data_IF_601782647569
#
_entry.id   IF_601782647569
#
_cell.length_a   1.000
_cell.length_b   1.000
_cell.length_c   1.000
_cell.angle_alpha   90.00
_cell.angle_beta   90.00
_cell.angle_gamma   90.00
#
_symmetry.space_group_name_H-M   'P 1'
#
loop_
_entity.id
_entity.type
_entity.pdbx_description
1 polymer ?
#
# COMPACT_ATOMS: atom_id res chain seq x y z
N UNK A 1 7.10 20.84 3.34
CA UNK A 1 6.66 19.82 3.04
C UNK A 1 6.25 18.68 3.54
N UNK A 2 5.08 18.61 3.59
CA UNK A 2 4.62 17.00 4.80
C UNK A 2 5.24 16.00 4.30
N UNK A 3 5.14 14.92 4.90
CA UNK A 3 6.04 13.48 5.04
C UNK A 3 5.17 12.59 3.75
N UNK A 4 5.36 11.84 3.07
CA UNK A 4 4.90 11.44 1.84
C UNK A 4 4.31 9.73 2.80
N UNK A 5 2.85 10.14 1.97
CA UNK A 5 1.91 8.53 3.23
C UNK A 5 2.90 7.14 3.23
N UNK A 6 3.73 6.53 2.01
CA UNK A 6 4.51 5.36 2.26
C UNK A 6 5.97 5.70 3.30
N UNK A 7 6.28 7.04 3.22
CA UNK A 7 7.42 7.41 4.16
C UNK A 7 7.04 7.21 5.60
N UNK A 8 5.63 7.53 5.80
CA UNK A 8 4.93 7.25 7.49
C UNK A 8 5.54 5.82 8.29
N UNK A 9 5.84 5.73 9.63
CA UNK A 9 5.57 4.75 10.39
C UNK A 9 4.39 3.54 10.50
N UNK A 10 3.24 4.60 9.62
CA UNK A 10 2.29 4.04 9.37
C UNK A 10 1.09 4.20 7.75
N UNK A 11 0.43 3.44 7.20
CA UNK A 11 0.16 3.96 6.74
C UNK A 11 -1.89 2.95 6.34
N UNK A 12 -2.62 3.87 6.17
CA UNK A 12 -4.21 3.65 5.65
C UNK A 12 -4.28 3.39 4.72
N UNK A 13 -4.81 1.82 3.68
CA UNK A 13 -4.87 2.10 2.40
C UNK A 13 -6.57 1.53 2.27
N UNK A 14 -7.05 2.51 1.22
CA UNK A 14 -8.39 2.03 1.06
C UNK A 14 -8.19 1.98 -0.73
N UNK A 15 -8.29 0.42 -0.74
CA UNK A 15 -8.70 -0.12 -2.40
C UNK A 15 -10.28 0.14 -2.64
N UNK A 16 -10.37 0.76 -3.81
CA UNK A 16 -12.00 0.74 -4.72
C UNK A 16 -11.78 0.45 -6.02
N UNK A 17 -12.73 -0.95 -6.00
CA UNK A 17 -13.00 -1.38 -7.55
C UNK A 17 -14.41 -0.87 -8.50
N UNK A 18 -14.35 0.39 -8.35
CA UNK A 18 -15.61 0.41 -9.31
C UNK A 18 -16.08 0.11 -10.32
N UNK A 19 -17.46 -0.30 -10.66
CA UNK A 19 -18.02 -0.53 -11.81
C UNK A 19 -19.21 0.28 -12.51
N UNK A 20 -18.92 0.89 -13.31
CA UNK A 20 -19.97 2.34 -13.40
C UNK A 20 -19.09 2.68 -14.95
N UNK A 21 -20.55 3.91 -15.33
CA UNK A 21 -19.76 4.74 -16.54
C UNK A 21 -18.90 5.73 -16.46
N UNK A 22 -18.25 5.60 -17.15
CA UNK A 22 -16.77 6.51 -17.41
C UNK A 22 -17.08 7.99 -16.72
N UNK A 23 -17.43 8.90 -16.46
CA UNK A 23 -18.08 9.95 -15.95
C UNK A 23 -18.84 9.68 -14.50
N UNK A 24 -19.43 8.67 -14.24
CA UNK A 24 -19.50 8.63 -12.60
C UNK A 24 -18.45 8.20 -12.19
N UNK A 25 -17.65 7.28 -12.64
CA UNK A 25 -15.65 7.07 -12.02
C UNK A 25 -14.97 8.40 -12.14
N UNK A 26 -15.63 8.81 -12.83
CA UNK A 26 -14.82 10.40 -13.17
C UNK A 26 -14.89 11.56 -12.10
N UNK A 27 -16.46 11.27 -11.66
CA UNK A 27 -16.80 12.41 -10.94
C UNK A 27 -16.30 11.61 -9.20
N UNK A 28 -16.06 10.09 -9.18
CA UNK A 28 -15.98 9.53 -7.79
C UNK A 28 -14.47 10.39 -7.24
N UNK A 29 -13.05 10.52 -8.71
CA UNK A 29 -11.97 10.80 -8.61
C UNK A 29 -11.81 12.49 -8.71
N UNK A 30 -12.54 13.17 -8.91
CA UNK A 30 -12.34 14.33 -8.58
C UNK A 30 -13.07 14.59 -7.69
N UNK A 31 -14.02 14.17 -6.60
CA UNK A 31 -14.44 14.41 -5.37
C UNK A 31 -12.88 13.71 -4.57
N UNK A 32 -12.48 12.64 -4.79
CA UNK A 32 -11.68 12.08 -4.07
C UNK A 32 -10.27 12.84 -3.91
N UNK A 33 -9.91 13.50 -5.11
CA UNK A 33 -8.57 14.43 -5.53
C UNK A 33 -8.79 16.00 -4.68
N UNK A 34 -10.15 16.53 -5.30
CA UNK A 34 -10.33 17.76 -4.76
C UNK A 34 -10.99 17.93 -3.39
N UNK A 35 -11.53 16.74 -2.71
CA UNK A 35 -12.17 16.76 -0.97
C UNK A 35 -11.86 15.43 -0.39
N UNK A 36 -11.84 14.82 -0.57
CA UNK A 36 -11.99 13.31 0.15
C UNK A 36 -10.30 13.36 0.99
N UNK A 37 -9.21 12.94 0.40
CA UNK A 37 -8.06 13.13 0.52
C UNK A 37 -8.03 14.00 1.85
N UNK A 38 -7.71 15.21 1.48
CA UNK A 38 -7.79 16.31 2.41
C UNK A 38 -8.48 16.14 3.54
N UNK A 39 -9.68 16.35 3.27
CA UNK A 39 -10.51 16.08 4.23
C UNK A 39 -10.23 14.69 5.63
N UNK A 40 -9.86 13.14 5.06
CA UNK A 40 -9.69 12.69 5.79
C UNK A 40 -8.47 12.62 6.46
N UNK A 41 -7.26 13.11 6.19
CA UNK A 41 -6.13 13.99 7.21
C UNK A 41 -6.25 14.78 7.44
N UNK A 42 -7.31 15.71 7.66
CA UNK A 42 -7.40 17.22 8.38
C UNK A 42 -8.46 16.50 9.76
N UNK A 43 -9.38 15.55 9.60
CA UNK A 43 -10.05 14.94 10.63
C UNK A 43 -9.75 14.10 11.62
N UNK A 44 -8.81 12.94 10.67
CA UNK A 44 -8.08 12.25 11.68
C UNK A 44 -6.62 12.57 12.12
N UNK A 45 -6.90 12.96 13.35
CA UNK A 45 -5.83 13.10 14.18
C UNK A 45 -4.25 12.10 14.48
N UNK A 46 -3.38 13.22 13.83
CA UNK A 46 -1.86 12.17 13.37
C UNK A 46 -1.86 11.01 11.64
N UNK A 47 -3.22 12.54 10.78
CA UNK A 47 -2.68 11.46 9.67
C UNK A 47 -1.87 12.79 9.32
N UNK A 48 -1.06 12.47 7.76
CA UNK A 48 -0.19 13.73 7.82
C UNK A 48 -0.20 13.57 6.01
N UNK A 49 -0.53 13.38 5.69
CA UNK A 49 -0.45 13.06 3.86
C UNK A 49 -1.28 11.87 3.56
N UNK A 50 -1.68 12.58 2.30
CA UNK A 50 -2.44 11.65 1.29
C UNK A 50 -2.33 11.66 -0.19
N UNK A 51 -2.54 10.44 -0.75
CA UNK A 51 -2.28 10.00 -1.57
C UNK A 51 -2.80 9.14 -2.87
N UNK A 52 -3.54 9.46 -3.63
CA UNK A 52 -4.36 8.56 -4.93
C UNK A 52 -3.91 7.71 -6.14
N UNK A 53 -3.92 6.67 -6.15
CA UNK A 53 -2.63 5.83 -7.25
C UNK A 53 -4.10 4.82 -8.46
N UNK A 54 -3.36 4.72 -9.11
CA UNK A 54 -4.53 4.04 -10.05
C UNK A 54 -3.63 2.83 -10.41
N UNK A 55 -4.30 1.67 -10.85
CA UNK A 55 -3.90 0.58 -11.68
C UNK A 55 -3.25 0.64 -12.43
N UNK A 56 -2.11 0.06 -13.18
CA UNK A 56 -1.36 0.63 -14.07
C UNK A 56 -1.96 -0.39 -14.68
N UNK A 57 -1.83 -1.89 -15.01
CA UNK A 57 -2.49 -2.61 -15.78
C UNK A 57 -3.86 -3.36 -15.39
N UNK A 58 -4.22 -3.42 -16.16
CA UNK A 58 -6.23 -4.09 -15.67
C UNK A 58 -5.35 -5.86 -15.64
N UNK A 59 -5.99 -6.21 -14.22
CA UNK A 59 -6.00 -7.60 -13.74
C UNK A 59 -7.19 -7.56 -14.01
N UNK A 60 -7.32 -9.03 -14.85
CA UNK A 60 -8.78 -10.20 -14.73
C UNK A 60 -8.77 -10.89 -13.03
N UNK A 61 -8.59 -9.74 -11.96
CA UNK A 61 -8.53 -10.03 -10.75
C UNK A 61 -9.82 -9.05 -10.13
N UNK A 62 -10.92 -9.54 -9.90
CA UNK A 62 -11.83 -8.70 -8.35
C UNK A 62 -11.09 -8.31 -7.52
N UNK A 63 -10.05 -8.74 -6.76
CA UNK A 63 -9.58 -8.92 -5.43
C UNK A 63 -8.52 -7.47 -5.42
N UNK A 64 -8.61 -7.29 -6.51
CA UNK A 64 -7.27 -5.82 -6.97
C UNK A 64 -7.96 -4.88 -6.84
N UNK A 65 -7.81 -3.47 -6.15
CA UNK A 65 -8.40 -2.38 -6.65
C UNK A 65 -7.67 -1.78 -7.78
N UNK A 66 -8.62 -1.00 -8.88
CA UNK A 66 -8.35 -0.27 -9.38
C UNK A 66 -7.82 1.14 -9.31
N UNK A 67 -8.59 1.73 -8.12
CA UNK A 67 -7.95 2.99 -7.39
C UNK A 67 -7.78 2.63 -5.99
N UNK A 68 -6.72 2.86 -5.80
CA UNK A 68 -6.51 3.00 -4.03
C UNK A 68 -5.79 3.99 -3.71
N UNK A 69 -6.55 4.87 -2.60
CA UNK A 69 -6.22 5.87 -2.27
C UNK A 69 -5.27 5.01 -0.37
N UNK A 70 -4.09 6.17 -0.28
CA UNK A 70 -3.31 5.78 0.89
C UNK A 70 -3.16 7.09 1.73
N UNK A 71 -3.05 6.77 2.94
CA UNK A 71 -3.10 7.87 3.63
C UNK A 71 -1.85 7.85 4.85
N UNK A 72 -0.67 8.49 4.83
CA UNK A 72 -0.24 8.19 6.08
C UNK A 72 0.09 8.99 7.62
N UNK A 73 0.01 7.74 8.32
CA UNK A 73 0.08 8.30 9.77
C UNK A 73 1.26 7.95 10.62
N UNK A 74 1.11 9.37 11.25
CA UNK A 74 2.60 9.72 11.80
C UNK A 74 3.38 9.06 13.32
N UNK A 75 2.28 8.40 13.92
CA UNK A 75 2.88 7.86 14.80
C UNK A 75 1.87 6.30 15.53
N UNK A 76 2.36 5.12 16.09
CA UNK A 76 1.79 4.45 16.50
C UNK A 76 0.35 4.80 17.47
N UNK A 77 0.33 5.57 18.39
CA UNK A 77 -0.79 6.09 19.07
C UNK A 77 -2.10 6.86 18.01
N UNK A 78 -1.37 7.61 17.04
CA UNK A 78 -2.44 7.96 16.03
C UNK A 78 -2.78 6.63 15.41
N UNK A 79 -2.45 5.63 14.62
CA UNK A 79 -2.46 4.52 14.39
C UNK A 79 -3.75 3.78 14.90
N UNK A 80 -3.42 3.68 16.43
CA UNK A 80 -4.23 2.84 17.61
C UNK A 80 -5.75 3.64 17.98
N UNK A 81 -5.93 5.28 18.00
CA UNK A 81 -6.99 6.40 17.97
C UNK A 81 -7.57 6.05 16.64
N UNK A 82 -6.87 6.12 16.08
CA UNK A 82 -7.76 5.94 14.56
C UNK A 82 -8.80 4.66 14.45
N UNK A 83 -7.87 3.10 14.67
CA UNK A 83 -8.93 2.09 15.22
C UNK A 83 -9.83 2.21 16.03
N UNK A 84 -9.67 2.69 16.98
CA UNK A 84 -10.79 2.98 18.13
C UNK A 84 -11.42 3.39 17.78
N UNK A 85 -11.48 4.86 17.18
CA UNK A 85 -12.67 5.85 16.67
C UNK A 85 -13.27 4.72 15.06
N UNK A 86 -13.21 3.83 14.95
CA UNK A 86 -14.34 2.85 13.42
C UNK A 86 -15.11 2.52 14.49
N UNK A 87 -15.91 2.30 15.45
CA UNK A 87 -16.92 1.18 16.21
C UNK A 87 -18.02 2.63 16.38
N UNK A 88 -17.27 3.99 17.00
CA UNK A 88 -18.59 5.13 17.82
C UNK A 88 -18.67 6.48 17.19
N UNK A 89 -17.16 6.96 16.86
CA UNK A 89 -17.26 8.72 16.60
C UNK A 89 -16.60 8.64 14.99
N UNK A 90 -17.13 7.95 13.87
CA UNK A 90 -16.50 8.48 12.85
C UNK A 90 -16.51 9.61 12.57
N UNK A 91 -15.92 10.82 11.75
CA UNK A 91 -15.69 11.89 11.28
C UNK A 91 -17.05 12.16 9.98
N UNK A 92 -17.81 12.85 10.28
CA UNK A 92 -18.74 13.35 8.99
C UNK A 92 -17.99 14.06 8.04
N UNK A 93 -17.86 12.97 7.13
CA UNK A 93 -17.33 13.77 5.79
C UNK A 93 -18.18 14.25 4.71
N UNK A 94 -17.62 15.52 4.34
CA UNK A 94 -18.63 16.32 2.78
C UNK A 94 -19.20 15.01 2.22
N UNK A 95 -20.60 14.87 1.45
CA UNK A 95 -21.06 13.86 1.10
C UNK A 95 -20.73 14.18 -0.43
N UNK A 96 -20.54 13.11 -0.96
CA UNK A 96 -19.52 12.30 -2.09
C UNK A 96 -20.37 12.22 -3.31
N UNK A 97 -20.23 11.79 -4.66
CA UNK A 97 -21.36 11.42 -5.87
C UNK A 97 -21.71 10.23 -5.17
N UNK A 98 -22.56 9.86 -5.66
CA UNK A 98 -23.52 8.40 -5.10
C UNK A 98 -22.76 6.87 -5.54
N UNK A 99 -21.90 7.19 -6.55
CA UNK A 99 -20.56 6.08 -6.75
C UNK A 99 -19.67 5.84 -5.72
N UNK A 100 -19.31 7.26 -4.84
CA UNK A 100 -18.79 6.74 -3.21
C UNK A 100 -19.50 6.28 -2.10
N UNK A 101 -20.43 5.67 -2.71
CA UNK A 101 -21.37 5.16 -1.45
C UNK A 101 -21.63 3.81 -1.90
N UNK A 102 -22.23 3.76 -2.78
CA UNK A 102 -21.58 1.97 -3.93
C UNK A 102 -20.69 0.82 -4.35
N UNK A 103 -19.77 2.42 -4.56
CA UNK A 103 -18.35 1.18 -5.01
C UNK A 103 -17.61 0.30 -4.17
N UNK A 104 -17.42 -0.99 -4.16
CA UNK A 104 -17.17 -1.60 -4.11
C UNK A 104 -15.57 -1.58 -3.19
N UNK A 105 -15.25 -1.70 -2.11
CA UNK A 105 -14.28 -1.67 -1.57
C UNK A 105 -13.41 -2.80 -1.06
N UNK A 106 -12.38 -3.01 -2.22
CA UNK A 106 -12.07 -4.41 -1.65
C UNK A 106 -11.02 -4.64 -0.98
N UNK A 107 -10.16 -3.79 -0.43
CA UNK A 107 -9.44 -3.49 -0.01
C UNK A 107 -9.32 -2.76 1.15
N UNK A 108 -9.11 -2.49 2.51
CA UNK A 108 -8.91 -1.52 3.89
C UNK A 108 -8.16 -2.15 4.77
N UNK A 109 -6.92 -1.87 4.91
CA UNK A 109 -6.49 -2.42 5.93
C UNK A 109 -5.06 -1.09 6.40
N UNK A 110 -4.47 -1.55 7.48
CA UNK A 110 -3.42 -0.28 7.81
C UNK A 110 -2.39 -1.09 8.14
N UNK A 111 -1.03 -0.82 7.35
CA UNK A 111 0.13 -1.36 7.61
C UNK A 111 0.79 -0.80 8.72
N UNK A 112 2.29 -1.34 8.62
CA UNK A 112 3.33 -1.00 9.91
C UNK A 112 4.73 -0.95 9.25
N UNK A 113 5.45 0.32 9.18
CA UNK A 113 6.59 -0.22 8.16
C UNK A 113 7.57 -0.94 9.11
N UNK A 114 8.21 -2.01 8.51
CA UNK A 114 8.80 -2.61 9.20
C UNK A 114 10.80 -2.51 8.32
N UNK A 115 11.03 -1.59 8.10
CA UNK A 115 11.92 -1.45 7.25
C UNK A 115 12.29 -0.96 5.49
N UNK A 116 13.02 0.17 5.35
CA UNK A 116 13.72 0.45 4.12
C UNK A 116 14.85 0.72 3.65
N UNK A 117 14.58 1.39 2.40
CA UNK A 117 16.14 0.96 1.68
C UNK A 117 16.06 1.87 0.44
N UNK A 118 16.95 2.74 0.41
CA UNK A 118 16.84 3.96 -1.00
C UNK A 118 16.75 5.60 -0.35
N UNK A 119 15.78 6.35 -0.96
CA UNK A 119 15.62 7.66 -0.82
C UNK A 119 14.43 8.02 0.47
N UNK A 120 14.73 8.66 1.22
CA UNK A 120 13.61 8.82 1.91
C UNK A 120 13.12 9.96 1.44
N UNK A 121 11.69 9.86 2.02
CA UNK A 121 10.43 11.15 1.97
C UNK A 121 10.39 10.87 -0.15
N UNK A 122 10.32 9.94 -0.53
CA UNK A 122 10.19 10.26 -1.99
C UNK A 122 8.78 10.50 -2.30
N UNK A 123 8.21 10.93 -3.22
CA UNK A 123 6.99 11.13 -3.87
C UNK A 123 6.63 10.34 -4.95
N UNK A 124 6.38 8.68 -5.03
CA UNK A 124 6.54 8.14 -6.02
C UNK A 124 5.57 8.73 -7.15
N UNK A 125 6.22 8.35 -8.49
CA UNK A 125 5.22 8.82 -9.54
C UNK A 125 4.83 7.58 -9.89
N UNK A 126 5.18 5.88 -9.13
CA UNK A 126 5.11 4.54 -9.61
C UNK A 126 5.65 3.97 -8.42
N UNK A 127 4.38 3.29 -8.10
CA UNK A 127 4.99 2.02 -7.05
C UNK A 127 4.89 0.75 -7.79
N UNK A 128 5.20 -0.16 -6.76
CA UNK A 128 5.18 -2.03 -7.47
C UNK A 128 4.58 -2.53 -5.66
N UNK A 129 3.62 -2.95 -5.53
CA UNK A 129 2.97 -3.37 -4.36
C UNK A 129 3.38 -5.25 -4.49
N UNK A 130 3.77 -5.85 -3.41
CA UNK A 130 3.52 -7.21 -3.04
C UNK A 130 3.36 -8.09 -1.64
N UNK A 131 2.30 -8.02 -2.12
CA UNK A 131 1.52 -9.01 -0.64
C UNK A 131 2.08 -10.45 -0.56
N UNK A 132 2.31 -10.97 0.67
CA UNK A 132 3.01 -12.21 0.63
C UNK A 132 2.96 -12.36 2.29
N UNK A 133 2.80 -14.15 2.34
CA UNK A 133 3.23 -14.95 3.65
C UNK A 133 4.38 -15.68 3.47
N UNK A 134 5.31 -15.96 4.62
CA UNK A 134 6.71 -16.86 4.60
C UNK A 134 5.73 -18.23 4.05
N UNK A 135 6.40 -19.00 4.00
CA UNK A 135 5.88 -20.24 4.13
C UNK A 135 4.92 -20.79 5.03
N UNK A 136 4.16 -21.70 5.05
CA UNK A 136 2.86 -22.01 5.86
C UNK A 136 3.09 -22.92 7.36
N UNK A 137 3.98 -23.13 6.94
CA UNK A 137 4.36 -24.29 8.68
C UNK A 137 5.81 -23.64 8.88
N UNK A 138 6.08 -22.34 8.24
CA UNK A 138 7.26 -21.90 8.69
C UNK A 138 7.23 -21.64 10.57
N UNK A 139 8.22 -21.71 11.35
CA UNK A 139 8.50 -21.47 12.45
C UNK A 139 8.68 -20.34 12.61
N UNK A 140 8.96 -19.82 14.05
CA UNK A 140 9.31 -18.53 13.99
C UNK A 140 10.58 -17.89 13.86
N UNK A 141 11.59 -18.84 14.25
CA UNK A 141 12.90 -18.94 13.44
C UNK A 141 13.10 -18.63 12.05
N UNK A 142 12.25 -19.71 11.58
CA UNK A 142 12.80 -19.46 9.92
C UNK A 142 11.58 -17.88 9.46
N UNK A 143 10.89 -17.66 10.67
CA UNK A 143 10.45 -16.05 9.81
C UNK A 143 11.31 -15.46 10.11
N UNK A 144 11.71 -14.93 11.59
CA UNK A 144 12.85 -14.09 11.30
C UNK A 144 13.90 -13.85 10.21
N UNK A 145 14.54 -15.49 10.18
CA UNK A 145 15.43 -15.27 9.21
C UNK A 145 14.68 -14.82 7.52
N UNK A 146 13.72 -14.89 7.65
CA UNK A 146 13.19 -14.94 6.01
C UNK A 146 12.51 -12.84 6.28
N UNK A 147 12.64 -12.51 7.63
CA UNK A 147 12.17 -10.93 8.04
C UNK A 147 13.42 -10.48 7.48
N UNK A 148 14.72 -10.79 8.25
CA UNK A 148 16.63 -10.42 7.72
C UNK A 148 16.77 -10.40 6.71
N UNK A 149 16.75 -11.38 5.78
CA UNK A 149 16.56 -11.80 4.93
C UNK A 149 16.46 -10.73 3.74
N UNK A 150 15.04 -10.69 3.50
CA UNK A 150 13.92 -9.65 3.04
C UNK A 150 14.19 -7.95 2.83
N UNK A 151 14.89 -7.70 4.29
CA UNK A 151 15.32 -6.77 4.59
C UNK A 151 16.23 -6.22 4.53
N UNK A 152 17.87 -7.02 4.38
CA UNK A 152 19.11 -6.63 4.32
C UNK A 152 19.37 -6.97 3.29
N UNK A 153 18.58 -8.09 2.63
CA UNK A 153 19.61 -8.98 1.20
C UNK A 153 18.46 -8.29 -0.07
N UNK A 154 17.26 -9.23 0.04
CA UNK A 154 16.44 -8.87 -1.05
C UNK A 154 15.67 -7.52 -1.21
N UNK A 155 15.16 -6.81 -0.64
CA UNK A 155 15.13 -5.26 -0.51
C UNK A 155 15.90 -4.88 -1.44
N UNK A 156 17.46 -4.45 -1.15
CA UNK A 156 17.89 -3.73 -1.35
C UNK A 156 18.58 -4.18 -3.32
N UNK A 157 18.74 -5.46 -3.15
CA UNK A 157 18.36 -6.30 -4.71
C UNK A 157 17.46 -5.61 -5.53
N UNK A 158 15.90 -5.46 -5.39
CA UNK A 158 15.29 -5.12 -6.14
C UNK A 158 15.07 -4.05 -6.35
N UNK A 159 15.61 -2.80 -5.10
CA UNK A 159 16.05 -1.26 -5.40
C UNK A 159 17.06 -1.20 -6.28
N UNK A 160 18.23 -1.65 -6.21
CA UNK A 160 19.22 -1.38 -7.25
C UNK A 160 19.55 -2.00 -8.64
N UNK A 161 18.22 -3.37 -8.66
CA UNK A 161 18.60 -4.04 -9.99
C UNK A 161 17.39 -3.50 -10.72
N UNK A 162 15.72 -3.11 -10.18
CA UNK A 162 15.12 -2.90 -11.00
C UNK A 162 15.01 -1.26 -11.22
N UNK A 163 15.46 -0.40 -11.22
CA UNK A 163 15.71 1.03 -10.99
C UNK A 163 14.70 1.70 -10.00
N UNK A 164 14.19 1.28 -8.97
CA UNK A 164 13.85 2.07 -8.12
C UNK A 164 14.16 2.47 -6.87
N UNK A 165 13.71 4.05 -6.68
CA UNK A 165 14.39 5.04 -5.61
C UNK A 165 14.29 4.28 -4.30
N UNK A 166 13.21 3.63 -3.22
CA UNK A 166 13.13 3.14 -2.66
C UNK A 166 11.98 2.11 -2.68
N UNK A 167 12.52 0.91 -1.63
CA UNK A 167 11.67 -0.12 -1.01
C UNK A 167 11.49 0.10 0.07
N UNK A 168 9.94 -0.36 0.40
CA UNK A 168 9.92 -0.70 1.97
C UNK A 168 9.09 -1.89 2.31
N UNK A 169 9.02 -2.35 3.28
CA UNK A 169 8.70 -3.82 3.75
C UNK A 169 7.65 -2.94 5.10
N UNK A 170 6.37 -3.48 4.80
CA UNK A 170 5.31 -3.45 5.81
C UNK A 170 5.04 -4.68 6.42
N UNK A 171 4.54 -4.55 7.09
CA UNK A 171 3.84 -5.38 8.57
C UNK A 171 1.94 -5.04 8.52
N UNK A 172 1.41 -6.45 8.44
CA UNK A 172 -0.39 -5.85 8.57
C UNK A 172 0.01 -5.48 9.92
N UNK A 173 -0.64 -4.50 10.30
CA UNK A 173 -1.29 -3.94 11.63
C UNK A 173 -2.76 -4.24 12.01
N UNK A 174 -3.47 -3.78 11.10
CA UNK A 174 -5.08 -4.38 11.20
C UNK A 174 -5.57 -4.38 9.51
N UNK A 175 -6.66 -5.18 9.42
CA UNK A 175 -7.88 -5.55 8.66
C UNK A 175 -8.82 -5.11 9.18
N UNK A 176 -9.56 -4.52 8.08
CA UNK A 176 -11.02 -4.06 8.17
C UNK A 176 -11.40 -4.92 6.65
N UNK A 177 -11.20 -4.56 5.54
CA UNK A 177 -11.48 -5.59 4.87
C UNK A 177 -10.36 -5.83 3.44
N UNK A 178 -10.71 -7.72 3.55
CA UNK A 178 -9.87 -8.05 1.88
C UNK A 178 -10.52 -9.12 1.52
N UNK A 179 -10.32 -9.81 0.50
CA UNK A 179 -11.37 -10.89 -0.31
C UNK A 179 -10.62 -11.75 0.35
N UNK A 180 -11.03 -12.93 0.50
CA UNK A 180 -10.52 -14.44 0.75
C UNK A 180 -9.14 -14.87 -0.07
N UNK A 181 -8.49 -15.21 0.93
CA UNK A 181 -8.07 -15.40 2.37
C UNK A 181 -7.51 -14.64 3.09
N UNK A 182 -8.05 -13.51 3.05
CA UNK A 182 -7.16 -12.48 3.70
C UNK A 182 -6.11 -11.81 3.39
N UNK A 183 -5.75 -10.43 3.92
CA UNK A 183 -5.33 -9.80 3.92
C UNK A 183 -3.27 -10.46 3.88
N UNK A 184 -2.41 -10.72 3.03
CA UNK A 184 -1.42 -11.78 3.42
C UNK A 184 -0.62 -10.52 4.96
N UNK A 185 0.24 -10.99 5.38
CA UNK A 185 0.61 -10.79 6.78
C UNK A 185 1.93 -9.52 6.09
N UNK A 186 2.75 -9.56 5.02
CA UNK A 186 3.98 -8.99 4.25
C UNK A 186 3.36 -8.06 3.08
N UNK A 187 3.63 -6.93 2.89
CA UNK A 187 3.86 -6.29 1.71
C UNK A 187 4.97 -5.41 1.62
N UNK A 188 5.52 -5.73 0.23
CA UNK A 188 6.66 -4.94 -0.33
C UNK A 188 6.06 -3.43 -0.95
N UNK A 189 6.47 -2.44 -0.94
CA UNK A 189 6.43 -1.34 -1.45
C UNK A 189 7.47 -0.99 -2.41
N UNK A 190 7.83 -0.65 -3.52
CA UNK A 190 8.71 -0.80 -4.27
C UNK A 190 8.28 0.67 -5.12
N UNK A 191 9.42 1.55 -4.92
CA UNK A 191 8.42 3.35 -5.32
C UNK A 191 9.31 3.81 -6.20
N UNK A 192 9.29 4.26 -7.26
CA UNK A 192 9.87 5.53 -8.31
C UNK A 192 9.27 6.68 -8.29
N UNK A 193 9.90 7.68 -8.69
CA UNK A 193 10.04 9.19 -8.67
C UNK A 193 9.29 9.28 -10.51
N UNK A 194 9.96 8.40 -10.98
CA UNK A 194 9.95 8.32 -12.62
C UNK A 194 8.86 6.97 -12.79
N UNK A 195 7.74 7.70 -13.29
CA UNK A 195 6.57 7.00 -13.71
C UNK A 195 7.17 5.95 -14.67
N UNK A 196 7.69 5.47 -15.45
CA UNK A 196 8.44 4.62 -16.36
C UNK A 196 10.10 4.22 -16.10
N UNK A 197 10.21 3.73 -15.35
CA UNK A 197 11.70 3.33 -14.41
C UNK A 197 12.20 2.59 -15.23
N UNK A 198 13.09 2.68 -15.66
CA UNK A 198 13.96 2.01 -16.68
C UNK A 198 15.04 0.57 -15.95
N UNK A 199 14.98 -0.35 -15.81
CA UNK A 199 16.17 -1.30 -15.00
C UNK A 199 17.37 -1.21 -15.61
N UNK A 200 18.61 -0.87 -15.23
CA UNK A 200 19.77 -1.02 -15.15
C UNK A 200 20.27 -2.36 -16.04
N UNK A 201 19.21 -3.46 -15.57
CA UNK A 201 19.80 -5.36 -15.97
C UNK A 201 19.09 -5.23 -14.61
N UNK A 202 18.62 -6.73 -14.49
CA UNK A 202 17.77 -7.40 -13.02
C UNK A 202 19.57 -8.43 -13.05
N UNK A 203 20.48 -8.14 -11.76
CA UNK A 203 21.30 -9.08 -11.48
C UNK A 203 20.83 -10.32 -11.04
N UNK A 204 21.38 -11.51 -11.22
CA UNK A 204 20.57 -12.78 -10.52
C UNK A 204 20.40 -12.38 -8.87
N UNK A 205 18.96 -12.88 -8.36
CA UNK A 205 18.73 -12.14 -7.05
C UNK A 205 19.51 -13.83 -6.12
N UNK A 206 19.57 -13.13 -4.71
CA UNK A 206 20.40 -14.29 -3.84
C UNK A 206 18.86 -15.24 -3.56
N UNK A 207 19.59 -16.29 -3.44
CA UNK A 207 18.64 -16.94 -2.97
C UNK A 207 18.75 -17.24 -1.09
N UNK A 208 17.09 -17.12 -1.08
CA UNK A 208 16.76 -16.71 0.24
C UNK A 208 16.83 -18.12 1.32
N UNK A 209 16.09 -18.16 2.39
CA UNK A 209 16.25 -19.32 3.53
C UNK A 209 14.63 -19.78 3.14
N UNK A 210 14.43 -20.54 3.75
CA UNK A 210 13.12 -21.73 3.22
C UNK A 210 12.19 -20.77 3.60
N UNK A 211 11.99 -20.31 4.26
CA UNK A 211 10.29 -19.51 4.09
C UNK A 211 10.10 -18.63 3.35
N UNK A 212 11.62 -17.72 2.30
CA UNK A 212 11.21 -17.22 1.56
C UNK A 212 11.01 -17.98 0.31
N UNK A 213 11.91 -18.60 -0.37
CA UNK A 213 11.90 -20.11 -1.02
C UNK A 213 10.50 -20.77 -1.37
N UNK A 214 9.73 -20.89 -0.22
CA UNK A 214 8.49 -21.35 -0.37
C UNK A 214 7.38 -20.33 0.10
N UNK A 215 7.54 -18.82 0.03
CA UNK A 215 6.81 -18.09 0.34
C UNK A 215 5.47 -18.03 -0.63
N UNK A 216 4.49 -17.45 -0.15
CA UNK A 216 3.24 -17.87 -0.80
C UNK A 216 2.75 -16.06 -1.01
N UNK A 217 3.16 -15.87 -2.39
CA UNK A 217 2.92 -14.39 -2.60
C UNK A 217 1.50 -14.89 -3.68
N UNK A 218 0.38 -13.66 -2.59
CA UNK A 218 -0.93 -13.52 -2.91
C UNK A 218 -1.02 -12.49 -3.64
N UNK A 219 -0.68 -11.44 -4.06
CA UNK A 219 -0.48 -10.37 -5.05
C UNK A 219 0.56 -9.67 -5.50
N UNK A 220 0.91 -9.53 -7.07
CA UNK A 220 1.45 -8.44 -7.31
C UNK A 220 0.61 -7.42 -8.04
N UNK A 221 0.88 -5.91 -7.97
CA UNK A 221 0.39 -5.22 -8.56
C UNK A 221 1.18 -3.57 -9.15
N UNK A 222 0.58 -3.32 -9.70
CA UNK A 222 1.56 -1.46 -9.94
C UNK A 222 0.81 -0.63 -9.89
N UNK A 223 1.02 0.23 -10.00
CA UNK A 223 0.34 1.71 -9.43
C UNK A 223 0.89 3.02 -10.11
N UNK A 224 0.18 3.66 -11.05
CA UNK A 224 0.88 5.11 -10.95
C UNK A 224 0.02 6.07 -9.91
N UNK A 225 0.67 7.16 -9.85
CA UNK A 225 0.20 8.24 -8.89
C UNK A 225 -0.61 8.62 -9.82
N UNK A 226 -1.56 8.94 -8.96
CA UNK A 226 -2.86 10.15 -9.57
C UNK A 226 -2.23 11.66 -10.16
N UNK A 227 -2.35 12.27 -11.11
CA UNK A 227 -1.97 13.59 -11.16
C UNK A 227 -2.59 14.94 -10.35
#
# INVERSE_FOLDING_TARGET
MGRQPLSCPFFFAVGLRPVAEEAEVRALVDFYDTVHLAEVVRLNEGFVSAARYELTEPLDDDSVPSLLAVYGIGSEDAARRFLDRQGERRPVYTPGPPLFYSAPVVWRMVWESAGSTGVDDLMPGKMAMIGMDPAADATEAEIAEFDDFYTRTHLPEIVSGLGYDRGTRFLLWHEFTHPEPGCPRYNAVYEAEDPNPRPPGVPPLSSGPRAWEERQVRWRVKYRRAA
#
